data_IF_103120505392
#
_entry.id   IF_103120505392
#
_cell.length_a   1.000
_cell.length_b   1.000
_cell.length_c   1.000
_cell.angle_alpha   90.00
_cell.angle_beta   90.00
_cell.angle_gamma   90.00
#
_symmetry.space_group_name_H-M   'P 1'
#
loop_
_entity.id
_entity.type
_entity.pdbx_description
1 polymer ?
#
# COMPACT_ATOMS: atom_id res chain seq x y z
N UNK A 1 -10.68 -0.03 10.96
CA UNK A 1 -11.09 0.67 9.84
C UNK A 1 -10.66 -1.15 8.97
N UNK A 2 -12.13 -1.32 8.02
CA UNK A 2 -11.87 -2.49 7.44
C UNK A 2 -11.08 -2.53 6.11
N UNK A 3 -9.89 -2.67 6.45
CA UNK A 3 -8.81 -3.09 5.33
C UNK A 3 -8.61 -4.37 4.39
N UNK A 4 -8.33 -4.18 3.40
CA UNK A 4 -8.22 -5.59 2.21
C UNK A 4 -7.00 -6.14 3.12
N UNK A 5 -6.07 -5.28 2.51
CA UNK A 5 -4.40 -5.94 2.95
C UNK A 5 -3.71 -5.17 4.21
N UNK A 6 -2.70 -5.15 4.30
CA UNK A 6 -1.97 -4.45 5.10
C UNK A 6 -1.84 -2.57 4.86
N UNK A 7 -1.13 -1.98 5.75
CA UNK A 7 -1.01 -0.31 5.88
C UNK A 7 -0.02 -0.53 4.75
N UNK A 8 -0.02 0.66 3.64
CA UNK A 8 0.94 0.65 2.81
C UNK A 8 0.94 0.17 1.40
N UNK A 9 -0.17 -0.57 1.24
CA UNK A 9 -0.82 -0.97 -0.07
C UNK A 9 -1.52 -0.52 -0.40
N UNK A 10 -1.78 -0.64 -1.96
CA UNK A 10 -3.27 -0.57 -2.89
C UNK A 10 -3.37 -1.87 -3.31
N UNK A 11 -4.55 -2.75 -3.51
CA UNK A 11 -5.17 -3.63 -2.85
C UNK A 11 -6.54 -3.58 -3.81
N UNK A 12 -7.03 -4.52 -4.34
CA UNK A 12 -8.40 -5.25 -4.82
C UNK A 12 -8.83 -6.11 -4.83
N UNK A 13 -10.02 -6.54 -4.15
CA UNK A 13 -10.39 -7.73 -4.23
C UNK A 13 -11.77 -8.21 -4.88
N UNK A 14 -12.44 -9.11 -5.01
CA UNK A 14 -14.15 -9.47 -5.18
C UNK A 14 -14.83 -9.47 -4.28
N UNK A 15 -15.49 -8.55 -4.24
CA UNK A 15 -16.91 -9.25 -3.00
C UNK A 15 -18.04 -9.88 -3.56
N UNK A 16 -17.91 -11.14 -3.16
CA UNK A 16 -18.95 -12.27 -3.71
C UNK A 16 -19.79 -12.45 -2.41
N UNK A 17 -19.20 -11.82 -0.92
CA UNK A 17 -19.83 -12.27 0.31
C UNK A 17 -19.89 -11.41 1.24
N UNK A 18 -21.39 -10.85 2.18
CA UNK A 18 -21.40 -9.85 3.00
C UNK A 18 -19.97 -9.82 3.84
N UNK A 19 -19.99 -8.64 4.14
CA UNK A 19 -18.64 -8.85 5.42
C UNK A 19 -18.89 -9.47 6.68
N UNK A 20 -18.02 -10.60 7.42
CA UNK A 20 -18.08 -11.06 8.21
C UNK A 20 -17.65 -10.12 9.16
N UNK A 21 -18.33 -10.00 10.66
CA UNK A 21 -17.84 -9.27 11.69
C UNK A 21 -17.11 -9.46 12.66
N UNK A 22 -16.12 -11.03 12.38
CA UNK A 22 -15.33 -11.48 12.89
C UNK A 22 -13.72 -11.92 12.40
N UNK A 23 -14.46 -12.67 11.18
CA UNK A 23 -13.47 -12.85 9.59
C UNK A 23 -13.15 -12.14 8.93
N UNK A 24 -14.23 -10.64 8.69
CA UNK A 24 -13.55 -9.73 8.07
C UNK A 24 -14.27 -10.12 6.81
N UNK A 25 -13.45 -9.28 5.57
CA UNK A 25 -13.43 -9.45 4.49
C UNK A 25 -12.88 -10.79 3.67
N UNK A 26 -14.26 -11.98 2.78
CA UNK A 26 -13.59 -13.03 2.49
C UNK A 26 -12.47 -13.35 1.64
N UNK A 27 -11.60 -13.39 1.79
CA UNK A 27 -10.28 -13.51 1.13
C UNK A 27 -10.64 -15.18 0.23
N UNK A 28 -11.22 -15.96 -0.26
CA UNK A 28 -11.49 -17.24 -0.63
C UNK A 28 -10.98 -16.78 -1.95
N UNK A 29 -10.82 -15.41 -2.76
CA UNK A 29 -10.50 -14.83 -3.77
C UNK A 29 -9.30 -14.20 -3.80
N UNK A 30 -8.28 -14.52 -3.84
CA UNK A 30 -6.74 -13.95 -3.84
C UNK A 30 -6.78 -12.88 -4.43
N UNK A 31 -7.01 -11.80 -3.12
CA UNK A 31 -6.62 -10.48 -3.01
C UNK A 31 -5.44 -10.08 -4.24
N UNK A 32 -5.80 -8.83 -5.52
CA UNK A 32 -4.37 -8.17 -6.27
C UNK A 32 -3.94 -6.60 -4.92
N UNK A 33 -2.46 -7.10 -4.95
CA UNK A 33 -2.03 -6.43 -4.21
C UNK A 33 -0.72 -6.06 -4.77
N UNK A 34 -0.88 -4.62 -4.67
CA UNK A 34 0.55 -3.65 -5.10
C UNK A 34 1.17 -2.83 -3.38
N UNK A 35 2.68 -3.34 -3.17
CA UNK A 35 2.97 -2.71 -2.07
C UNK A 35 3.87 -1.38 -2.48
N UNK A 36 3.33 -0.22 -1.98
CA UNK A 36 3.74 0.77 -2.39
C UNK A 36 4.79 1.37 -1.12
N UNK A 37 4.58 0.84 -0.05
CA UNK A 37 5.99 0.83 0.76
C UNK A 37 6.16 2.23 1.50
N UNK A 38 5.16 3.15 1.24
CA UNK A 38 4.82 4.26 1.95
C UNK A 38 3.95 4.18 3.10
N UNK A 39 3.16 5.14 3.86
CA UNK A 39 2.31 5.42 4.40
C UNK A 39 1.24 6.41 3.85
N UNK A 40 1.82 7.48 2.80
CA UNK A 40 1.72 8.51 2.08
C UNK A 40 1.80 8.51 0.89
N UNK A 41 1.16 8.19 0.45
CA UNK A 41 0.90 8.95 -1.35
C UNK A 41 1.83 9.72 -1.72
N UNK A 42 1.90 10.75 -0.87
CA UNK A 42 2.34 12.40 -1.54
C UNK A 42 4.62 12.29 -0.98
N UNK A 43 4.62 10.76 -0.78
CA UNK A 43 5.84 10.72 -0.19
C UNK A 43 6.62 10.19 -1.80
N UNK A 44 5.89 9.60 -2.78
CA UNK A 44 6.23 8.91 -3.96
C UNK A 44 5.03 9.25 -5.47
N UNK A 45 4.62 10.27 -5.70
CA UNK A 45 3.49 10.31 -6.53
C UNK A 45 3.13 9.80 -8.16
N UNK A 46 4.48 9.45 -8.53
CA UNK A 46 4.75 9.01 -9.84
C UNK A 46 4.53 7.53 -9.71
N UNK A 47 5.11 6.73 -8.61
CA UNK A 47 4.90 5.30 -8.07
C UNK A 47 3.41 5.23 -8.14
N UNK A 48 2.84 6.06 -7.40
CA UNK A 48 1.39 5.37 -6.87
C UNK A 48 0.78 5.66 -8.21
N UNK A 49 0.73 6.83 -9.37
CA UNK A 49 0.47 6.98 -10.33
C UNK A 49 0.35 5.60 -11.21
N UNK A 50 1.63 5.05 -11.35
CA UNK A 50 2.17 3.43 -12.08
C UNK A 50 1.16 2.83 -11.23
N UNK A 51 1.50 2.47 -9.97
CA UNK A 51 0.56 0.92 -9.68
C UNK A 51 -0.52 1.11 -9.59
N UNK A 52 -1.46 2.56 -9.46
CA UNK A 52 -2.89 2.88 -9.66
C UNK A 52 -3.19 2.75 -11.42
N UNK A 53 -3.02 2.99 -11.97
CA UNK A 53 -2.94 2.62 -13.79
C UNK A 53 -2.70 1.21 -14.27
N UNK A 54 -1.46 0.29 -13.24
CA UNK A 54 -0.96 -1.03 -13.48
C UNK A 54 -2.55 -1.83 -12.28
N UNK A 55 -3.00 -1.49 -11.50
CA UNK A 55 -4.31 -2.03 -10.71
C UNK A 55 -5.64 -1.99 -11.53
N UNK A 56 -5.64 -0.63 -12.17
CA UNK A 56 -6.92 -0.75 -12.63
C UNK A 56 -7.25 -1.01 -14.16
N UNK A 57 -6.20 -1.44 -15.06
CA UNK A 57 -5.74 -2.23 -15.94
C UNK A 57 -5.83 -3.88 -15.78
N UNK A 58 -5.19 -4.07 -14.75
CA UNK A 58 -5.44 -6.40 -14.24
C UNK A 58 -6.96 -5.85 -13.79
N UNK A 59 -7.68 -4.68 -12.90
CA UNK A 59 -9.25 -4.77 -12.77
C UNK A 59 -9.71 -5.52 -13.79
N UNK A 60 -9.78 -4.75 -15.22
CA UNK A 60 -10.41 -4.56 -16.03
C UNK A 60 -10.35 -5.56 -17.26
N UNK A 61 -8.82 -6.21 -17.50
CA UNK A 61 -8.84 -7.83 -17.72
C UNK A 61 -9.77 -8.60 -17.18
N UNK A 62 -9.73 -9.08 -15.90
CA UNK A 62 -10.29 -9.39 -14.87
C UNK A 62 -11.76 -9.03 -15.27
N UNK A 63 -12.61 -7.79 -15.12
CA UNK A 63 -13.97 -7.60 -15.53
C UNK A 63 -14.42 -8.29 -17.47
N UNK A 64 -13.39 -7.95 -18.11
CA UNK A 64 -13.54 -8.82 -19.53
C UNK A 64 -14.06 -10.54 -19.37
N UNK A 65 -13.55 -11.00 -18.32
CA UNK A 65 -13.42 -12.16 -18.20
C UNK A 65 -14.73 -12.56 -17.37
N UNK A 66 -15.22 -12.28 -16.47
CA UNK A 66 -15.71 -12.05 -15.61
C UNK A 66 -17.45 -10.94 -15.98
N UNK A 67 -18.79 -11.76 -16.32
CA UNK A 67 -19.22 -11.12 -16.28
C UNK A 67 -20.39 -10.23 -14.75
N UNK A 68 -20.10 -10.92 -13.92
CA UNK A 68 -20.37 -10.75 -12.78
C UNK A 68 -20.06 -9.93 -11.90
N UNK A 69 -18.21 -9.38 -12.26
CA UNK A 69 -17.77 -8.38 -11.74
C UNK A 69 -18.20 -7.54 -12.51
N UNK A 70 -18.35 -7.75 -14.12
CA UNK A 70 -18.05 -6.36 -15.00
C UNK A 70 -19.50 -5.38 -14.68
N UNK A 71 -20.49 -6.34 -14.14
CA UNK A 71 -21.32 -5.28 -14.48
C UNK A 71 -21.99 -4.90 -12.69
N UNK A 72 -21.13 -5.35 -11.74
CA UNK A 72 -21.29 -5.10 -10.29
C UNK A 72 -20.43 -3.60 -10.22
N UNK A 73 -19.62 -3.32 -10.84
CA UNK A 73 -18.55 -1.74 -11.43
C UNK A 73 -17.78 -1.80 -9.90
N UNK A 74 -17.11 -0.84 -9.74
CA UNK A 74 -15.96 -1.07 -8.60
C UNK A 74 -16.40 -0.12 -7.42
N UNK A 75 -15.69 0.06 -6.61
CA UNK A 75 -15.97 0.90 -5.10
C UNK A 75 -14.57 1.12 -5.19
N UNK A 76 -14.06 2.52 -5.15
CA UNK A 76 -12.89 2.62 -4.64
C UNK A 76 -12.43 3.45 -3.08
N UNK A 77 -11.86 2.93 -2.50
CA UNK A 77 -11.62 3.88 -1.19
C UNK A 77 -10.36 4.45 -1.09
N UNK A 78 -10.31 5.74 -1.16
CA UNK A 78 -8.66 6.53 -1.15
C UNK A 78 -8.56 6.89 0.66
N UNK A 79 -7.11 7.28 0.78
CA UNK A 79 -7.19 8.08 1.42
C UNK A 79 -7.04 8.96 1.68
N UNK A 80 -7.43 9.86 2.98
CA UNK A 80 -7.19 11.33 3.24
C UNK A 80 -6.35 12.15 3.38
N UNK A 81 -5.69 13.50 2.67
CA UNK A 81 -4.86 13.93 2.19
C UNK A 81 -4.93 14.52 3.92
N UNK A 82 -3.27 15.18 4.15
CA UNK A 82 -3.60 16.45 5.01
C UNK A 82 -3.97 17.65 4.83
N UNK A 83 -4.48 18.50 5.24
CA UNK A 83 -4.92 19.54 5.05
C UNK A 83 -4.15 20.89 5.61
N UNK A 84 -2.73 20.59 6.66
CA UNK A 84 -2.24 21.42 7.13
C UNK A 84 -1.52 22.15 6.28
N UNK A 85 -1.41 23.36 6.14
CA UNK A 85 -0.95 24.15 5.11
C UNK A 85 0.48 24.72 5.71
N UNK A 86 1.06 23.91 7.01
CA UNK A 86 2.15 23.73 7.31
C UNK A 86 3.86 23.66 6.23
N UNK A 87 2.88 23.14 5.34
CA UNK A 87 4.30 22.75 3.70
C UNK A 87 3.57 24.00 2.82
N UNK A 88 2.98 24.74 2.93
CA UNK A 88 2.76 25.74 1.74
C UNK A 88 1.54 25.20 1.16
N UNK A 89 0.65 24.12 1.18
CA UNK A 89 -0.60 24.13 0.24
C UNK A 89 0.01 22.46 -0.61
N UNK A 90 1.51 22.47 -0.39
CA UNK A 90 2.39 21.49 -1.12
C UNK A 90 1.43 19.82 -1.14
N UNK A 91 1.12 19.51 0.07
CA UNK A 91 0.35 18.36 0.49
C UNK A 91 -1.33 17.99 0.24
N UNK A 92 -1.95 19.67 -0.10
CA UNK A 92 -3.01 19.33 -0.66
C UNK A 92 -3.33 19.22 -2.30
N UNK A 93 -2.20 19.98 -2.58
CA UNK A 93 -2.46 19.72 -4.17
C UNK A 93 -1.88 18.19 -4.73
N UNK A 94 -0.91 17.44 -3.50
CA UNK A 94 -0.77 16.21 -4.00
C UNK A 94 -1.38 15.34 -4.13
N UNK A 95 -2.52 15.52 -2.73
CA UNK A 95 -3.40 14.68 -2.63
C UNK A 95 -4.52 14.95 -3.54
N UNK A 96 -4.74 16.36 -4.12
CA UNK A 96 -5.56 16.43 -5.44
C UNK A 96 -5.15 15.69 -7.15
N UNK A 97 -4.43 15.31 -6.98
CA UNK A 97 -3.53 15.03 -8.05
C UNK A 97 -3.71 13.34 -8.04
N UNK A 98 -3.02 12.62 -6.34
CA UNK A 98 -3.51 11.40 -6.63
C UNK A 98 -5.24 10.88 -6.65
N UNK A 99 -6.38 11.77 -6.12
CA UNK A 99 -7.41 12.24 -6.64
C UNK A 99 -7.56 11.79 -8.55
N UNK A 100 -7.39 12.98 -9.26
CA UNK A 100 -7.48 12.64 -10.53
C UNK A 100 -6.74 11.72 -10.92
N UNK A 101 -5.72 10.77 -10.62
CA UNK A 101 -4.68 10.00 -11.21
C UNK A 101 -5.85 8.55 -11.00
N UNK A 102 -6.75 8.55 -10.04
CA UNK A 102 -7.54 7.55 -9.68
C UNK A 102 -8.76 7.41 -10.21
N UNK A 103 -9.22 8.72 -10.63
CA UNK A 103 -10.53 9.18 -11.38
C UNK A 103 -10.26 8.77 -12.85
N UNK A 104 -9.16 9.11 -13.08
CA UNK A 104 -8.89 8.64 -14.82
C UNK A 104 -8.68 7.65 -15.19
N UNK A 105 -7.61 6.77 -14.25
CA UNK A 105 -7.17 5.38 -14.43
C UNK A 105 -8.31 4.58 -14.24
N UNK A 106 -9.54 4.57 -13.28
CA UNK A 106 -10.27 3.82 -13.24
C UNK A 106 -11.97 4.31 -14.25
N UNK A 107 -11.65 5.70 -14.80
CA UNK A 107 -12.44 6.36 -15.41
C UNK A 107 -14.12 6.31 -14.78
N UNK A 108 -14.11 6.85 -13.64
CA UNK A 108 -15.06 6.66 -12.59
C UNK A 108 -16.21 7.70 -12.71
N UNK A 109 -17.34 7.34 -12.75
CA UNK A 109 -18.63 7.25 -13.31
C UNK A 109 -19.39 8.78 -12.03
N UNK A 110 -18.89 8.00 -10.95
CA UNK A 110 -19.48 9.11 -9.43
C UNK A 110 -18.38 9.08 -8.72
N UNK A 111 -18.15 10.25 -7.80
CA UNK A 111 -17.64 10.59 -6.79
C UNK A 111 -17.77 11.28 -5.81
N UNK A 112 -17.87 10.75 -4.37
CA UNK A 112 -18.45 11.07 -3.06
C UNK A 112 -17.41 11.83 -2.70
N UNK A 113 -17.65 12.85 -2.15
CA UNK A 113 -17.26 13.74 -1.29
C UNK A 113 -17.65 13.98 0.25
N UNK A 114 -16.71 13.30 1.38
CA UNK A 114 -16.92 13.44 2.80
C UNK A 114 -16.96 14.95 3.02
N UNK A 115 -18.10 15.71 3.88
CA UNK A 115 -17.93 16.78 4.23
C UNK A 115 -17.63 18.17 3.92
N UNK A 116 -16.42 18.00 2.82
CA UNK A 116 -15.73 19.00 1.72
C UNK A 116 -16.57 19.65 0.83
N UNK A 117 -16.96 21.07 1.33
CA UNK A 117 -17.86 21.45 0.23
C UNK A 117 -17.06 22.46 -0.85
N UNK A 118 -15.63 22.99 -0.29
CA UNK A 118 -14.64 23.65 -1.22
C UNK A 118 -14.08 22.06 -2.25
N UNK A 119 -13.29 21.33 -1.56
CA UNK A 119 -13.00 20.10 -2.58
C UNK A 119 -14.30 19.94 -3.79
N UNK A 120 -15.47 19.42 -3.20
CA UNK A 120 -16.41 19.14 -3.94
C UNK A 120 -16.56 20.28 -5.24
N UNK A 121 -16.76 21.75 -4.77
CA UNK A 121 -17.21 22.44 -5.82
C UNK A 121 -15.44 23.20 -6.80
N UNK A 122 -14.20 22.69 -6.02
CA UNK A 122 -13.10 22.37 -7.23
C UNK A 122 -12.89 21.06 -7.89
N UNK A 123 -13.57 20.17 -8.04
CA UNK A 123 -13.35 18.70 -8.53
C UNK A 123 -13.92 19.08 -9.50
N UNK A 124 -15.76 19.56 -9.79
CA UNK A 124 -16.54 20.10 -10.02
C UNK A 124 -16.53 21.02 -11.69
N UNK A 125 -15.39 21.47 -11.19
CA UNK A 125 -14.85 22.54 -12.37
C UNK A 125 -13.69 21.86 -12.97
N UNK A 126 -12.59 21.22 -11.83
CA UNK A 126 -11.60 20.37 -12.34
C UNK A 126 -11.88 19.77 -13.41
N UNK A 127 -12.96 18.39 -13.00
CA UNK A 127 -12.99 16.89 -13.26
C UNK A 127 -13.81 16.65 -14.73
N UNK A 128 -13.66 15.81 -16.15
CA UNK A 128 -14.94 15.98 -16.89
C UNK A 128 -16.61 16.17 -16.33
N UNK A 129 -17.34 16.62 -17.08
CA UNK A 129 -18.76 17.09 -16.58
C UNK A 129 -19.57 15.96 -17.09
N UNK A 130 -19.17 14.84 -17.32
CA UNK A 130 -19.59 13.72 -17.23
C UNK A 130 -19.79 12.96 -16.00
N UNK A 131 -18.69 13.36 -15.05
CA UNK A 131 -18.58 12.59 -13.78
C UNK A 131 -19.31 13.65 -12.60
N UNK A 132 -20.11 12.47 -12.17
CA UNK A 132 -21.23 12.61 -11.15
C UNK A 132 -20.41 13.11 -9.47
N UNK A 133 -20.37 14.13 -9.00
CA UNK A 133 -19.82 14.75 -7.85
C UNK A 133 -21.08 15.05 -6.98
N UNK A 134 -21.16 13.75 -5.42
CA UNK A 134 -22.08 13.82 -4.68
C UNK A 134 -21.08 14.43 -3.44
N UNK A 135 -21.69 15.12 -2.52
CA UNK A 135 -21.37 15.86 -1.59
C UNK A 135 -22.10 15.25 -0.18
N UNK A 136 -21.45 14.39 0.41
CA UNK A 136 -22.55 13.78 1.78
C UNK A 136 -21.77 14.55 2.94
N UNK A 137 -22.80 14.56 4.13
CA UNK A 137 -22.25 14.77 5.38
C UNK A 137 -21.72 13.67 5.95
N UNK A 138 -20.65 14.29 6.93
CA UNK A 138 -19.79 13.06 7.92
C UNK A 138 -20.78 12.46 8.84
N UNK A 139 -21.05 11.28 9.24
CA UNK A 139 -21.77 10.35 10.21
C UNK A 139 -21.33 11.20 11.72
N UNK A 140 -22.63 11.48 12.82
CA UNK A 140 -22.29 12.05 13.83
C UNK A 140 -21.22 10.86 14.83
N UNK A 141 -21.10 9.50 14.29
CA UNK A 141 -20.33 8.90 15.06
C UNK A 141 -19.24 8.99 14.93
N UNK A 142 -18.64 9.22 14.14
CA UNK A 142 -17.26 9.58 13.04
C UNK A 142 -16.07 10.48 14.05
N UNK A 143 -14.93 9.55 14.68
CA UNK A 143 -14.21 10.36 15.45
C UNK A 143 -13.25 10.81 15.00
N UNK A 144 -12.75 11.41 14.89
CA UNK A 144 -11.23 12.09 14.16
C UNK A 144 -10.27 11.47 15.24
N UNK A 145 -9.32 10.52 14.37
CA UNK A 145 -8.01 10.04 15.24
C UNK A 145 -7.20 10.73 15.53
N UNK A 146 -6.27 10.17 16.35
CA UNK A 146 -4.89 11.15 16.65
C UNK A 146 -3.88 10.33 15.94
N UNK A 147 -2.61 11.22 15.59
CA UNK A 147 -1.80 10.04 15.25
C UNK A 147 -1.38 8.77 15.89
N UNK A 148 -1.37 8.99 17.13
CA UNK A 148 -0.72 7.76 17.98
C UNK A 148 -2.40 6.56 17.35
N UNK A 149 -3.39 6.92 17.34
CA UNK A 149 -4.45 6.23 16.78
C UNK A 149 -4.31 5.72 15.81
N UNK A 150 -3.60 6.22 14.88
CA UNK A 150 -3.06 5.91 13.66
C UNK A 150 -2.42 4.72 13.50
N UNK A 151 -1.16 4.84 14.33
CA UNK A 151 -0.19 3.79 14.47
C UNK A 151 -0.62 2.79 14.98
N UNK A 152 -1.42 2.83 16.17
CA UNK A 152 -2.05 1.17 17.01
C UNK A 152 -2.66 0.59 15.94
N UNK A 153 -3.20 1.36 15.09
CA UNK A 153 -4.34 0.83 14.08
C UNK A 153 -3.60 0.10 13.29
N UNK A 154 -2.31 0.48 12.89
CA UNK A 154 -1.63 -0.05 11.40
C UNK A 154 -1.04 -1.24 12.03
N UNK A 155 -0.46 -0.93 13.63
CA UNK A 155 0.17 -2.51 14.19
C UNK A 155 -0.88 -3.38 14.54
N UNK A 156 -2.12 -3.16 14.72
CA UNK A 156 -3.17 -3.70 14.73
C UNK A 156 -3.52 -4.44 13.87
N UNK A 157 -3.47 -3.78 12.25
CA UNK A 157 -3.53 -4.45 10.91
C UNK A 157 -2.65 -5.54 10.79
N UNK A 158 -1.16 -5.26 10.92
CA UNK A 158 -0.82 -5.93 10.81
C UNK A 158 -0.22 -7.52 11.78
N UNK A 159 -0.57 -7.30 12.79
CA UNK A 159 -1.39 -8.22 13.74
C UNK A 159 -2.12 -9.20 13.39
N UNK A 160 -2.98 -8.55 12.90
CA UNK A 160 -4.24 -9.61 12.51
C UNK A 160 -3.88 -10.34 11.36
N UNK A 161 -3.03 -9.80 10.48
CA UNK A 161 -2.35 -10.47 9.21
C UNK A 161 -1.86 -11.74 9.56
N UNK A 162 -1.03 -11.77 10.43
CA UNK A 162 -0.08 -12.63 11.17
C UNK A 162 -0.73 -13.54 11.91
N UNK A 163 -1.45 -13.35 12.77
CA UNK A 163 -2.22 -13.94 14.03
C UNK A 163 -3.84 -14.25 13.68
N UNK A 164 -4.68 -13.68 12.62
CA UNK A 164 -5.64 -13.42 12.39
C UNK A 164 -6.45 -12.59 12.89
N UNK A 165 -7.83 -12.07 11.92
CA UNK A 165 -8.99 -11.11 13.41
C UNK A 165 -9.78 -11.82 14.13
N UNK A 166 -10.04 -12.91 14.17
CA UNK A 166 -10.51 -13.70 14.78
C UNK A 166 -10.05 -14.16 15.94
N UNK A 167 -10.11 -14.01 17.11
CA UNK A 167 -9.62 -14.04 18.66
C UNK A 167 -9.85 -15.66 18.78
N UNK A 168 -11.03 -16.39 18.22
CA UNK A 168 -11.19 -17.75 18.18
C UNK A 168 -10.69 -18.15 17.43
N UNK A 169 -10.08 -17.86 16.25
CA UNK A 169 -9.49 -18.91 15.36
C UNK A 169 -8.23 -18.08 15.27
N UNK A 170 -7.39 -18.07 15.54
CA UNK A 170 -5.83 -17.60 15.81
C UNK A 170 -5.10 -18.22 14.96
N UNK A 171 -4.51 -17.81 13.93
CA UNK A 171 -3.33 -18.18 12.65
C UNK A 171 -2.15 -17.87 13.65
N UNK A 172 -1.56 -19.20 13.31
CA UNK A 172 -0.36 -19.44 14.35
C UNK A 172 0.99 -18.99 13.14
N UNK A 173 1.58 -17.34 13.38
CA UNK A 173 2.98 -17.59 12.29
C UNK A 173 4.12 -18.34 12.65
N UNK A 174 5.11 -18.32 11.23
CA UNK A 174 6.23 -19.15 11.79
C UNK A 174 7.19 -18.35 12.19
N UNK A 175 8.25 -18.56 12.52
CA UNK A 175 9.71 -18.08 12.84
C UNK A 175 10.53 -18.96 11.33
N UNK A 176 11.23 -18.27 10.87
CA UNK A 176 12.02 -18.72 9.46
C UNK A 176 13.21 -18.21 9.65
N UNK A 177 14.39 -18.91 9.16
CA UNK A 177 15.84 -18.30 9.18
C UNK A 177 16.27 -18.29 8.06
N UNK A 178 16.28 -17.53 7.28
CA UNK A 178 16.70 -16.92 5.57
C UNK A 178 18.11 -16.80 5.82
N UNK A 179 19.23 -17.20 4.74
CA UNK A 179 20.12 -17.00 3.95
C UNK A 179 20.14 -15.65 3.66
N UNK A 180 21.04 -14.18 4.12
CA UNK A 180 21.30 -13.32 3.26
C UNK A 180 22.06 -13.23 2.10
N UNK A 181 22.40 -13.64 1.85
CA UNK A 181 23.30 -14.59 0.38
C UNK A 181 21.89 -15.09 -0.88
N UNK A 182 20.91 -16.05 -0.36
CA UNK A 182 19.82 -16.37 -0.91
C UNK A 182 18.63 -14.81 -1.63
N UNK A 183 18.42 -13.58 -0.80
CA UNK A 183 17.45 -13.21 -0.61
C UNK A 183 18.04 -11.58 -1.06
N UNK A 184 17.33 -11.02 -1.45
CA UNK A 184 17.56 -9.22 -2.04
C UNK A 184 16.63 -8.74 -1.30
N UNK A 185 16.58 -7.45 -0.92
CA UNK A 185 15.79 -6.65 0.08
C UNK A 185 16.05 -5.16 -0.76
N UNK A 186 14.71 -4.54 -1.02
CA UNK A 186 14.87 -3.57 -2.23
C UNK A 186 14.26 -2.43 -1.34
N UNK A 187 14.66 -1.03 -1.63
CA UNK A 187 13.67 0.05 -1.14
C UNK A 187 13.50 0.85 -2.78
N UNK A 188 12.30 1.26 -2.47
CA UNK A 188 11.98 2.25 -3.43
C UNK A 188 11.72 3.63 -3.43
N UNK A 189 12.92 4.27 -4.47
CA UNK A 189 12.86 5.77 -4.59
C UNK A 189 13.92 6.26 -4.13
N UNK A 190 14.74 7.09 -4.43
CA UNK A 190 15.82 7.84 -3.66
C UNK A 190 14.84 9.66 -3.45
N UNK A 191 15.79 10.29 -2.69
CA UNK A 191 15.57 11.74 -3.21
C UNK A 191 15.82 12.45 -4.20
N UNK A 192 15.07 13.15 -5.05
CA UNK A 192 15.53 13.90 -6.48
C UNK A 192 16.67 14.47 -6.00
N UNK A 193 17.75 14.40 -6.61
CA UNK A 193 18.72 15.25 -6.67
C UNK A 193 18.49 16.60 -7.29
N UNK A 194 18.35 17.62 -6.32
CA UNK A 194 18.05 19.08 -6.73
C UNK A 194 18.78 19.42 -7.51
N UNK A 195 18.08 20.57 -8.44
CA UNK A 195 18.89 20.57 -10.06
C UNK A 195 20.35 21.64 -9.59
N UNK A 196 20.39 22.28 -8.75
CA UNK A 196 21.66 22.66 -7.91
C UNK A 196 22.43 21.75 -7.98
N UNK A 197 22.86 20.53 -7.58
CA UNK A 197 23.50 19.54 -7.87
C UNK A 197 23.62 18.65 -8.76
N UNK A 198 23.27 18.69 -10.08
CA UNK A 198 23.19 18.54 -11.16
C UNK A 198 24.12 18.94 -12.19
N UNK A 199 25.48 18.08 -12.31
CA UNK A 199 26.21 18.29 -13.58
C UNK A 199 25.86 18.77 -14.38
N UNK A 200 26.22 19.66 -15.20
CA UNK A 200 26.15 20.58 -16.36
C UNK A 200 25.70 19.94 -17.66
N UNK A 201 24.51 19.77 -18.08
CA UNK A 201 23.99 19.04 -19.47
C UNK A 201 23.24 17.68 -18.94
N UNK A 202 23.18 17.36 -17.62
CA UNK A 202 22.67 15.98 -17.12
C UNK A 202 21.02 16.37 -17.30
N UNK A 203 20.18 15.12 -17.80
CA UNK A 203 18.86 15.51 -17.26
C UNK A 203 18.37 14.79 -15.74
N UNK A 204 17.55 15.30 -15.22
CA UNK A 204 16.71 14.50 -13.88
C UNK A 204 16.88 13.38 -14.53
N UNK A 205 17.11 12.17 -13.60
CA UNK A 205 17.56 10.78 -14.37
C UNK A 205 15.70 10.05 -13.32
N UNK A 206 15.01 9.63 -13.83
CA UNK A 206 13.34 8.95 -13.44
C UNK A 206 14.10 8.10 -11.84
N UNK A 207 14.67 8.63 -10.82
CA UNK A 207 14.95 8.11 -9.72
C UNK A 207 13.65 7.94 -8.20
N UNK A 208 12.62 7.99 -9.11
CA UNK A 208 11.53 7.66 -8.27
C UNK A 208 10.83 5.78 -8.58
N UNK A 209 11.45 5.19 -9.40
CA UNK A 209 11.26 4.23 -9.54
C UNK A 209 12.14 3.27 -9.68
N UNK A 210 13.94 3.70 -9.25
CA UNK A 210 14.69 3.23 -8.77
C UNK A 210 14.02 1.75 -7.56
N UNK A 211 14.94 0.37 -7.73
CA UNK A 211 14.73 -0.41 -6.72
C UNK A 211 16.69 -0.41 -6.40
N UNK A 212 16.71 0.31 -5.40
CA UNK A 212 17.82 0.31 -4.50
C UNK A 212 17.90 -1.11 -3.20
N UNK A 213 19.15 -1.69 -3.84
CA UNK A 213 19.22 -2.69 -2.54
C UNK A 213 19.68 -2.52 -1.76
N UNK A 214 19.38 -2.74 -0.46
CA UNK A 214 19.51 -2.69 0.75
C UNK A 214 20.23 -4.23 1.47
N UNK A 215 21.81 -3.32 1.90
CA UNK A 215 22.16 -4.84 2.96
C UNK A 215 21.55 -4.92 4.16
N UNK A 216 21.85 -6.03 3.97
CA UNK A 216 21.01 -6.65 5.84
C UNK A 216 21.64 -5.91 6.66
N UNK A 217 21.12 -5.61 7.68
CA UNK A 217 21.65 -4.74 8.60
C UNK A 217 20.67 -4.90 9.82
N UNK A 218 21.62 -4.76 10.98
CA UNK A 218 20.26 -4.75 12.34
C UNK A 218 19.41 -3.24 11.97
N UNK A 219 19.32 -3.01 11.28
CA UNK A 219 18.29 -1.77 10.89
C UNK A 219 17.14 -2.21 10.95
N UNK A 220 16.92 -3.72 9.86
CA UNK A 220 16.13 -4.42 9.31
C UNK A 220 15.21 -5.12 10.45
N UNK A 221 15.93 -5.37 11.35
CA UNK A 221 15.03 -5.67 12.56
C UNK A 221 13.42 -4.75 12.68
N UNK A 222 12.48 -5.64 13.05
CA UNK A 222 11.24 -5.20 13.16
C UNK A 222 10.80 -4.19 12.00
N UNK A 223 11.17 -4.59 10.81
CA UNK A 223 10.73 -3.73 9.43
C UNK A 223 10.15 -4.91 8.76
N UNK A 224 8.97 -4.40 8.44
CA UNK A 224 7.85 -5.46 6.99
C UNK A 224 8.65 -5.37 6.00
N UNK A 225 8.53 -6.49 5.45
CA UNK A 225 9.25 -6.88 4.09
C UNK A 225 7.72 -7.06 3.24
N UNK A 226 7.45 -6.94 1.82
CA UNK A 226 6.74 -7.26 1.06
C UNK A 226 7.26 -8.39 0.04
N UNK A 227 6.95 -9.62 -0.49
CA UNK A 227 7.81 -10.90 -1.09
C UNK A 227 6.95 -10.06 -2.17
N UNK A 228 7.75 -9.65 -3.30
CA UNK A 228 7.49 -9.03 -4.39
C UNK A 228 7.09 -10.70 -5.64
N UNK A 229 6.05 -10.48 -5.88
CA UNK A 229 5.93 -11.37 -7.81
C UNK A 229 7.25 -11.22 -9.07
N UNK A 230 7.92 -9.88 -8.52
CA UNK A 230 8.75 -9.71 -9.90
C UNK A 230 9.82 -10.98 -10.14
N UNK A 231 10.34 -11.05 -11.40
CA UNK A 231 11.23 -12.11 -11.91
C UNK A 231 12.57 -10.99 -11.85
N UNK A 232 12.39 -9.57 -12.08
CA UNK A 232 13.94 -8.87 -11.84
C UNK A 232 13.44 -7.97 -11.11
N UNK A 233 15.00 -7.67 -10.59
CA UNK A 233 15.22 -6.19 -9.59
C UNK A 233 14.34 -5.31 -10.05
N UNK A 234 14.25 -4.43 -11.00
CA UNK A 234 13.77 -3.46 -11.80
C UNK A 234 11.97 -3.64 -11.93
N UNK A 235 11.67 -4.57 -11.33
CA UNK A 235 10.08 -5.21 -11.69
C UNK A 235 9.56 -4.99 -10.29
N UNK A 236 10.23 -4.63 -9.53
CA UNK A 236 10.00 -4.93 -7.85
C UNK A 236 9.03 -3.60 -7.49
N UNK A 237 9.21 -2.42 -7.99
CA UNK A 237 8.18 -1.65 -7.86
C UNK A 237 6.77 -1.69 -8.28
N UNK A 238 6.62 -2.37 -9.47
CA UNK A 238 5.60 -2.27 -9.97
C UNK A 238 5.13 -3.73 -10.34
N UNK A 239 5.52 -4.42 -9.66
CA UNK A 239 4.81 -5.77 -9.59
C UNK A 239 4.17 -5.99 -8.17
N UNK A 240 3.18 -6.82 -8.23
CA UNK A 240 1.91 -7.64 -7.17
C UNK A 240 2.97 -7.98 -5.97
N UNK A 241 2.68 -8.10 -4.87
CA UNK A 241 2.96 -9.14 -4.23
C UNK A 241 2.26 -10.39 -3.98
N UNK A 242 3.16 -11.56 -3.19
CA UNK A 242 2.62 -12.57 -2.79
C UNK A 242 2.26 -12.49 -1.27
N UNK A 243 2.55 -11.68 -0.42
CA UNK A 243 2.01 -11.40 1.03
C UNK A 243 3.28 -10.87 1.65
N UNK A 244 3.54 -10.47 3.15
CA UNK A 244 3.98 -10.10 4.17
C UNK A 244 4.97 -10.40 4.99
N UNK A 245 5.67 -10.25 5.78
CA UNK A 245 6.92 -10.96 6.68
C UNK A 245 7.41 -9.69 7.35
N UNK A 246 7.67 -10.20 8.36
CA UNK A 246 8.28 -9.32 9.52
C UNK A 246 9.73 -9.69 9.81
N UNK A 247 10.78 -8.88 9.88
CA UNK A 247 11.56 -9.27 10.45
C UNK A 247 11.73 -9.42 12.05
N UNK A 248 12.69 -10.64 12.41
CA UNK A 248 12.82 -10.50 13.82
C UNK A 248 13.73 -10.12 14.56
N UNK A 249 14.79 -10.72 13.80
CA UNK A 249 16.42 -10.72 14.16
C UNK A 249 16.98 -10.80 12.97
N UNK A 250 18.58 -10.48 13.05
CA UNK A 250 19.45 -10.06 12.16
C UNK A 250 20.33 -10.80 12.78
N UNK A 251 21.35 -11.96 12.25
CA UNK A 251 22.08 -12.45 12.42
C UNK A 251 23.61 -11.64 12.99
N UNK A 252 24.44 -11.66 14.19
CA UNK A 252 25.96 -10.74 14.43
C UNK A 252 26.59 -10.53 13.10
N UNK A 253 27.08 -11.85 11.95
CA UNK A 253 27.97 -11.97 11.19
C UNK A 253 27.05 -11.27 10.06
N UNK A 254 25.51 -10.90 10.20
CA UNK A 254 24.86 -10.78 8.54
C UNK A 254 24.30 -11.40 7.99
N UNK A 255 25.12 -12.45 8.23
CA UNK A 255 24.70 -13.48 6.73
C UNK A 255 23.61 -14.49 6.69
N UNK A 256 22.65 -14.06 8.20
CA UNK A 256 21.16 -14.77 7.99
C UNK A 256 19.99 -13.55 8.70
N UNK A 257 19.16 -13.60 8.60
CA UNK A 257 17.81 -12.80 9.45
C UNK A 257 16.93 -14.02 9.31
N UNK A 258 16.19 -14.02 10.59
CA UNK A 258 14.77 -14.46 10.85
C UNK A 258 13.82 -13.47 10.48
N UNK A 259 12.73 -14.38 9.66
CA UNK A 259 11.27 -13.44 9.44
C UNK A 259 10.17 -14.24 10.59
N UNK A 260 9.06 -13.77 10.69
CA UNK A 260 7.70 -13.86 11.03
C UNK A 260 7.18 -14.25 9.71
N UNK A 261 6.56 -15.04 9.85
CA UNK A 261 5.61 -15.71 7.92
C UNK A 261 4.38 -16.55 8.35
N UNK A 262 3.39 -15.39 7.84
CA UNK A 262 2.12 -16.30 8.05
C UNK A 262 2.32 -17.80 7.76
N UNK A 263 3.08 -18.29 6.74
CA UNK A 263 3.40 -19.68 6.26
C UNK A 263 3.99 -20.14 6.52
N UNK A 264 4.90 -21.53 6.85
CA UNK A 264 5.64 -22.03 7.53
C UNK A 264 6.20 -22.57 6.42
N UNK A 265 6.32 -22.52 5.19
CA UNK A 265 7.42 -22.72 3.97
C UNK A 265 8.34 -21.11 3.83
N UNK A 266 9.66 -21.69 3.12
CA UNK A 266 10.11 -20.34 2.68
C UNK A 266 8.97 -19.77 1.77
N UNK A 267 9.57 -18.18 1.57
CA UNK A 267 8.39 -17.50 0.73
C UNK A 267 9.06 -17.88 -0.49
N UNK A 268 8.21 -17.74 -1.59
CA UNK A 268 7.98 -18.18 -2.89
C UNK A 268 8.91 -17.50 -3.74
N UNK A 269 9.74 -16.09 -3.41
CA UNK A 269 10.06 -15.24 -4.16
C UNK A 269 11.22 -14.97 -3.50
N UNK A 270 12.32 -14.12 -3.63
CA UNK A 270 13.73 -14.19 -3.42
C UNK A 270 13.90 -12.34 -3.19
N UNK A 271 12.78 -11.49 -4.39
CA UNK A 271 13.27 -10.31 -4.15
C UNK A 271 12.29 -9.77 -3.29
N UNK A 272 12.46 -8.91 -2.35
CA UNK A 272 11.48 -8.04 -1.19
C UNK A 272 11.78 -6.87 -1.43
N UNK A 273 10.57 -6.21 -0.71
CA UNK A 273 10.72 -5.02 -1.09
C UNK A 273 10.11 -4.14 0.76
N UNK A 274 11.29 -3.43 1.05
CA UNK A 274 11.55 -2.65 2.43
C UNK A 274 10.08 -1.95 2.61
N UNK A 275 9.45 -1.96 3.52
CA UNK A 275 8.38 -0.86 4.25
C UNK A 275 8.83 -0.02 4.92
N UNK A 276 8.30 1.17 4.91
CA UNK A 276 8.25 2.18 5.67
C UNK A 276 7.86 1.67 7.57
N UNK A 277 6.88 0.47 7.73
CA UNK A 277 6.47 -0.01 9.07
C UNK A 277 7.41 -0.91 9.63
N UNK A 278 7.13 -0.29 10.90
CA UNK A 278 7.98 -1.01 12.15
C UNK A 278 6.96 -1.56 12.80
N UNK A 279 6.77 -2.82 12.89
CA UNK A 279 5.92 -3.60 13.57
C UNK A 279 6.81 -4.56 14.69
N UNK A 280 6.65 -4.44 15.96
CA UNK A 280 6.64 -5.53 17.16
C UNK A 280 5.74 -6.07 17.43
N UNK A 281 6.42 -7.70 17.29
CA UNK A 281 4.80 -8.58 17.75
C UNK A 281 4.87 -8.96 19.17
N UNK A 282 3.84 -8.25 19.39
CA UNK A 282 2.92 -8.27 20.88
C UNK A 282 3.30 -9.94 21.73
N UNK A 283 3.39 -11.06 21.21
CA UNK A 283 3.58 -12.11 21.59
C UNK A 283 5.00 -12.72 21.27
N UNK A 284 5.81 -12.04 20.98
CA UNK A 284 7.30 -12.23 21.20
C UNK A 284 8.20 -11.64 22.14
N UNK A 285 7.11 -10.80 23.11
CA UNK A 285 7.71 -9.96 23.85
C UNK A 285 7.24 -11.19 25.79
#
# INVERSE_FOLDING_TARGET
TRQICIPTTIAAISVTKPYDLMEGWNLEEDPLVFCFGHTDPASNLNLFREQVNRLAELINIRSENDMSIFTSGCIINMSGFRKDDSDGGSSKEKGIQAIRTTAAAFEVDTLLVIEDGFLASFLREDLPPEVTIVRLPKSSGAITRSPDQWTRQRDARVCAYMHGENPLRRLHPHQLTLKASEYSIYKVGSEAIPDALLPHGAQEEETWRNAIQVSVSRELKNRLLAVSQASEPCQVPESPVYGFVVVVSVSEDKSAFTILSPSAHPPPNNLFLLTSICYVDPESL
#
